data_IF_206963581927
#
_entry.id   IF_206963581927
#
_cell.length_a   1.000
_cell.length_b   1.000
_cell.length_c   1.000
_cell.angle_alpha   90.00
_cell.angle_beta   90.00
_cell.angle_gamma   90.00
#
_symmetry.space_group_name_H-M   'P 1'
#
loop_
_entity.id
_entity.type
_entity.pdbx_description
1 polymer ?
#
# COMPACT_ATOMS: atom_id res chain seq x y z
N UNK A 1 -21.01 5.32 -0.39
CA UNK A 1 -19.58 5.04 0.81
C UNK A 1 -18.58 4.21 0.30
N UNK A 2 -17.65 4.82 0.74
CA UNK A 2 -16.06 4.05 0.93
C UNK A 2 -16.27 2.53 0.85
N UNK A 3 -15.32 1.55 0.13
CA UNK A 3 -15.46 0.02 0.58
C UNK A 3 -14.94 -0.08 1.16
N UNK A 4 -13.34 0.96 1.02
CA UNK A 4 -12.28 0.60 1.62
C UNK A 4 -11.51 2.09 2.23
N UNK A 5 -10.93 1.96 3.69
CA UNK A 5 -10.29 3.02 3.73
C UNK A 5 -8.89 2.99 3.93
N UNK A 6 -8.52 3.84 3.49
CA UNK A 6 -6.80 3.61 4.06
C UNK A 6 -6.50 5.39 4.76
N UNK A 7 -5.19 4.74 6.09
CA UNK A 7 -4.72 5.95 7.02
C UNK A 7 -3.34 6.02 6.96
N UNK A 8 -2.91 6.80 5.99
CA UNK A 8 -1.22 6.98 6.01
C UNK A 8 -0.89 7.68 5.43
N UNK A 9 0.60 8.24 5.16
CA UNK A 9 1.36 9.26 4.47
C UNK A 9 1.52 8.95 3.36
N UNK A 10 1.39 10.00 2.57
CA UNK A 10 1.64 10.16 1.16
C UNK A 10 2.61 11.60 0.60
N UNK A 11 3.58 11.48 0.54
CA UNK A 11 4.85 12.44 0.17
C UNK A 11 4.77 12.82 -1.58
N UNK A 12 5.31 14.10 -1.99
CA UNK A 12 5.45 14.24 -3.11
C UNK A 12 7.10 14.03 -3.66
N UNK A 13 6.67 13.29 -4.38
CA UNK A 13 8.33 12.42 -5.02
C UNK A 13 8.51 13.08 -5.84
N UNK A 14 9.72 13.35 -5.93
CA UNK A 14 10.58 14.49 -7.08
C UNK A 14 11.34 12.91 -7.82
N UNK A 15 10.98 12.50 -9.24
CA UNK A 15 11.83 11.68 -10.12
C UNK A 15 12.46 12.38 -11.37
N UNK A 16 13.65 11.90 -11.22
CA UNK A 16 14.75 12.83 -12.17
C UNK A 16 14.07 12.32 -13.40
N UNK A 17 14.51 13.09 -14.38
CA UNK A 17 14.73 13.33 -15.69
C UNK A 17 16.13 12.50 -16.07
N UNK A 18 16.81 12.35 -15.65
CA UNK A 18 18.37 11.40 -15.93
C UNK A 18 18.76 10.86 -15.06
N UNK A 19 19.41 9.63 -15.30
CA UNK A 19 20.19 8.66 -14.37
C UNK A 19 21.81 9.32 -14.07
N UNK A 20 21.81 9.02 -12.87
CA UNK A 20 23.24 9.74 -12.31
C UNK A 20 23.25 9.90 -11.03
N UNK A 21 24.06 10.42 -10.12
CA UNK A 21 23.49 11.01 -8.88
C UNK A 21 22.62 12.66 -8.47
N UNK A 22 21.88 12.86 -7.79
CA UNK A 22 21.23 13.81 -7.64
C UNK A 22 21.68 15.02 -7.57
N UNK A 23 23.31 15.42 -7.28
CA UNK A 23 23.60 16.34 -7.46
C UNK A 23 23.67 17.03 -8.81
N UNK A 24 23.45 16.52 -9.78
CA UNK A 24 23.51 16.91 -10.89
C UNK A 24 22.39 16.75 -11.99
N UNK A 25 21.57 16.28 -11.16
CA UNK A 25 20.00 16.47 -11.74
C UNK A 25 19.47 17.77 -12.02
N UNK A 26 19.28 18.63 -12.79
CA UNK A 26 18.76 19.65 -13.11
C UNK A 26 17.33 19.71 -12.95
N UNK A 27 16.34 18.96 -13.81
CA UNK A 27 14.97 18.63 -13.56
C UNK A 27 14.74 17.77 -12.96
N UNK A 28 12.91 17.51 -12.74
CA UNK A 28 12.24 16.52 -11.60
C UNK A 28 10.86 16.54 -12.30
N UNK A 29 10.28 15.35 -12.42
CA UNK A 29 8.91 15.05 -12.70
C UNK A 29 8.56 15.34 -10.99
N UNK A 30 7.71 15.54 -10.70
CA UNK A 30 6.67 15.70 -9.45
C UNK A 30 5.58 14.79 -9.63
N UNK A 31 5.30 13.49 -8.87
CA UNK A 31 4.43 12.45 -8.85
C UNK A 31 3.98 11.95 -7.15
N UNK A 32 2.80 11.63 -6.56
CA UNK A 32 2.62 10.87 -5.55
C UNK A 32 3.27 9.86 -5.19
N UNK A 33 3.55 9.67 -3.85
CA UNK A 33 4.03 8.23 -3.13
C UNK A 33 3.75 8.19 -1.71
N UNK A 34 2.82 7.05 -1.71
CA UNK A 34 2.65 6.88 -0.11
C UNK A 34 1.69 5.01 -0.51
N UNK A 35 2.51 4.24 0.62
CA UNK A 35 1.82 2.87 0.27
C UNK A 35 0.25 2.72 0.28
N UNK A 36 -0.33 3.47 1.22
CA UNK A 36 -1.69 3.17 1.93
C UNK A 36 -2.46 4.21 0.34
N UNK A 37 -2.01 5.05 -0.30
CA UNK A 37 -2.76 6.30 -0.97
C UNK A 37 -2.66 5.11 -2.35
N UNK A 38 -1.63 4.86 -2.73
CA UNK A 38 -1.80 3.79 -3.37
C UNK A 38 -2.28 2.57 -4.01
N UNK A 39 -2.49 1.94 -2.67
CA UNK A 39 -3.47 0.86 -2.63
C UNK A 39 -4.83 2.06 -3.07
N UNK A 40 -5.29 2.89 -1.88
CA UNK A 40 -6.47 3.41 -2.49
C UNK A 40 -6.76 4.02 -4.49
N UNK A 41 -5.61 4.57 -4.93
CA UNK A 41 -5.81 4.88 -6.58
C UNK A 41 -5.92 3.31 -6.70
N UNK A 42 -5.42 2.20 -6.94
CA UNK A 42 -5.23 1.34 -7.56
C UNK A 42 -7.08 0.84 -7.03
N UNK A 43 -7.45 0.76 -6.20
CA UNK A 43 -8.88 0.68 -6.03
C UNK A 43 -9.76 1.45 -6.73
N UNK A 44 -9.71 2.72 -6.65
CA UNK A 44 -10.50 3.16 -7.39
C UNK A 44 -10.39 3.09 -9.24
N UNK A 45 -8.70 3.22 -9.98
CA UNK A 45 -9.14 2.57 -11.19
C UNK A 45 -9.60 1.23 -11.36
N UNK A 46 -9.76 0.26 -10.47
CA UNK A 46 -10.32 -0.81 -10.34
C UNK A 46 -12.07 -0.88 -10.23
N UNK A 47 -12.60 0.09 -10.28
CA UNK A 47 -13.98 0.88 -10.00
C UNK A 47 -14.54 0.63 -8.33
N UNK A 48 -13.73 0.30 -8.05
CA UNK A 48 -14.23 0.42 -6.57
C UNK A 48 -13.93 1.73 -5.66
N UNK A 49 -15.05 1.92 -5.10
CA UNK A 49 -14.92 3.41 -3.89
C UNK A 49 -13.72 3.72 -3.02
N UNK A 50 -12.88 4.30 -2.98
CA UNK A 50 -11.67 3.90 -1.60
C UNK A 50 -11.39 5.40 -0.86
N UNK A 51 -11.47 5.70 -0.37
CA UNK A 51 -10.83 6.67 0.89
C UNK A 51 -9.82 6.70 1.04
N UNK A 52 -9.06 7.78 0.85
CA UNK A 52 -7.83 8.26 2.21
C UNK A 52 -7.66 9.22 3.12
N UNK A 53 -7.30 8.50 4.00
CA UNK A 53 -7.20 9.71 5.63
C UNK A 53 -5.69 9.96 5.64
N UNK A 54 -5.51 11.47 5.83
CA UNK A 54 -3.98 11.43 6.23
C UNK A 54 -3.81 12.68 6.95
N UNK A 55 -2.73 13.27 7.27
CA UNK A 55 -2.20 14.98 7.75
C UNK A 55 -1.85 15.65 6.49
N UNK A 56 -1.89 16.79 5.79
CA UNK A 56 -0.86 17.59 4.93
C UNK A 56 -0.71 18.52 5.39
N UNK A 57 0.66 18.98 5.12
CA UNK A 57 1.15 20.76 5.34
C UNK A 57 -0.14 21.96 4.73
N UNK A 58 -0.47 22.51 4.70
CA UNK A 58 -1.20 23.75 3.96
C UNK A 58 -0.35 24.24 3.22
N UNK A 59 0.42 23.76 2.81
CA UNK A 59 1.58 23.87 1.60
C UNK A 59 1.22 23.47 0.00
N UNK A 60 1.85 24.14 -0.64
CA UNK A 60 1.50 23.14 -2.31
C UNK A 60 1.84 21.98 -2.85
N UNK A 61 2.92 21.25 -2.14
CA UNK A 61 2.87 19.81 -1.78
C UNK A 61 1.55 19.40 -1.60
N UNK A 62 1.01 19.75 -0.32
CA UNK A 62 -0.13 19.04 0.57
C UNK A 62 -1.44 19.44 -0.86
N UNK A 63 -1.40 20.59 -1.34
CA UNK A 63 -2.79 21.19 -2.24
C UNK A 63 -2.76 20.13 -3.69
N UNK A 64 -1.27 19.54 -3.99
CA UNK A 64 -0.71 18.82 -5.07
C UNK A 64 -1.46 17.39 -5.03
N UNK A 65 -0.63 17.20 -3.74
CA UNK A 65 -1.42 15.20 -3.25
C UNK A 65 -2.67 15.26 -3.49
N UNK A 66 -3.36 15.96 -2.58
CA UNK A 66 -4.89 15.89 -2.72
C UNK A 66 -5.85 16.14 -4.03
N UNK A 67 -4.85 16.86 -4.79
CA UNK A 67 -5.51 17.09 -5.96
C UNK A 67 -5.09 15.84 -6.93
N UNK A 68 -4.12 15.46 -6.86
CA UNK A 68 -3.54 14.28 -7.79
C UNK A 68 -4.52 12.87 -7.13
N UNK A 69 -5.03 12.71 -6.29
CA UNK A 69 -5.34 11.56 -5.44
C UNK A 69 -7.05 11.35 -5.57
N UNK A 70 -7.39 13.14 -5.88
CA UNK A 70 -9.03 13.03 -6.17
C UNK A 70 -9.13 12.96 -8.25
N UNK A 71 -7.76 13.17 -8.24
CA UNK A 71 -7.80 12.99 -10.07
C UNK A 71 -8.55 11.56 -10.35
N UNK A 72 -7.49 10.70 -9.48
CA UNK A 72 -7.41 9.17 -9.75
C UNK A 72 -8.91 8.67 -9.00
N UNK A 73 -9.83 9.01 -8.24
CA UNK A 73 -11.31 8.97 -7.94
C UNK A 73 -11.12 8.73 -6.28
N UNK A 74 -9.92 9.00 -5.48
CA UNK A 74 -9.87 8.43 -4.52
C UNK A 74 -10.57 9.58 -3.90
N UNK A 75 -11.26 9.52 -2.38
CA UNK A 75 -12.18 10.39 -1.69
C UNK A 75 -11.04 10.76 -0.84
N UNK A 76 -11.04 12.03 -1.07
CA UNK A 76 -9.87 12.87 0.19
C UNK A 76 -10.83 14.10 0.88
N UNK A 77 -12.16 13.55 0.99
CA UNK A 77 -12.58 14.78 2.11
C UNK A 77 -12.53 14.79 3.86
N UNK A 78 -12.05 13.97 3.85
CA UNK A 78 -11.63 13.59 5.30
C UNK A 78 -9.84 14.18 5.54
N UNK A 79 -8.79 14.54 4.67
CA UNK A 79 -7.91 14.79 5.22
C UNK A 79 -7.84 15.87 5.69
N UNK A 80 -6.76 16.29 6.80
CA UNK A 80 -6.70 17.59 7.58
C UNK A 80 -5.69 17.86 6.96
N UNK A 81 -5.49 19.29 7.13
CA UNK A 81 -4.54 20.05 6.89
C UNK A 81 -4.00 20.64 7.70
N UNK A 82 -2.19 20.45 8.20
CA UNK A 82 -1.67 20.73 9.20
C UNK A 82 -1.08 22.33 8.96
N UNK A 83 -1.89 23.24 9.66
CA UNK A 83 -0.61 24.80 9.31
C UNK A 83 0.47 25.12 10.49
N UNK A 84 0.91 23.53 11.08
CA UNK A 84 2.41 23.67 11.68
C UNK A 84 3.32 22.70 11.11
N UNK A 85 2.64 22.05 10.23
CA UNK A 85 3.67 21.34 9.79
C UNK A 85 3.87 20.80 8.67
N UNK A 86 4.98 20.76 7.39
CA UNK A 86 4.74 20.50 6.28
C UNK A 86 4.67 18.96 5.65
N UNK A 87 4.25 18.80 4.58
CA UNK A 87 4.01 17.51 3.40
C UNK A 87 5.17 17.15 3.47
N UNK A 88 5.16 15.87 3.98
CA UNK A 88 6.74 15.44 3.53
C UNK A 88 7.49 15.38 2.04
N UNK A 89 8.10 15.06 1.60
CA UNK A 89 8.74 15.02 0.39
C UNK A 89 9.89 13.75 0.53
N UNK A 90 10.45 13.50 -0.65
CA UNK A 90 10.87 12.66 -1.21
C UNK A 90 12.20 12.72 -2.63
N UNK A 91 12.95 12.54 -2.97
CA UNK A 91 13.67 12.50 -4.04
C UNK A 91 14.62 11.09 -4.82
N UNK A 92 13.76 10.80 -5.75
CA UNK A 92 14.51 9.79 -6.21
C UNK A 92 15.94 9.96 -6.78
N UNK A 93 17.09 8.59 -6.88
CA UNK A 93 18.14 9.26 -7.48
C UNK A 93 18.38 7.67 -8.04
N UNK A 94 18.15 7.73 -9.86
CA UNK A 94 18.19 6.32 -10.87
C UNK A 94 19.32 6.41 -11.00
N UNK A 95 20.14 5.41 -10.25
CA UNK A 95 21.32 4.90 -10.78
C UNK A 95 21.07 3.75 -11.80
N UNK A 96 22.24 3.17 -12.19
CA UNK A 96 22.21 2.27 -12.86
C UNK A 96 21.89 0.57 -12.26
N UNK A 97 20.88 -0.26 -12.63
CA UNK A 97 20.13 -1.31 -11.89
C UNK A 97 19.88 -0.92 -10.46
N UNK A 98 20.01 0.07 -9.95
CA UNK A 98 19.27 0.48 -8.86
C UNK A 98 18.52 1.90 -8.26
N UNK A 99 17.61 1.58 -7.77
CA UNK A 99 16.93 3.67 -7.42
C UNK A 99 17.27 3.73 -6.24
N UNK A 100 17.76 4.75 -5.57
CA UNK A 100 17.91 5.05 -4.45
C UNK A 100 16.97 6.15 -3.86
N UNK A 101 16.34 6.52 -2.36
CA UNK A 101 15.26 7.12 -1.81
C UNK A 101 16.09 8.02 -1.07
N UNK A 102 15.89 9.65 -1.19
CA UNK A 102 16.25 9.76 -0.19
C UNK A 102 14.97 10.96 0.23
N UNK A 103 14.57 10.62 1.63
CA UNK A 103 13.08 11.14 2.50
C UNK A 103 13.62 12.38 2.96
N UNK A 104 12.97 13.27 3.21
CA UNK A 104 12.62 14.38 3.68
C UNK A 104 11.23 14.76 4.22
N UNK A 105 10.85 13.41 5.64
CA UNK A 105 9.59 13.62 5.90
C UNK A 105 9.43 13.59 7.38
N UNK A 106 10.92 14.14 8.07
CA UNK A 106 10.83 14.11 9.46
C UNK A 106 10.20 15.37 10.12
N UNK A 107 9.01 15.15 11.08
CA UNK A 107 8.33 15.85 11.46
C UNK A 107 7.23 16.37 10.29
N UNK A 108 7.33 15.26 9.04
CA UNK A 108 6.03 16.39 8.11
C UNK A 108 4.19 15.91 8.94
N UNK A 109 3.66 16.98 8.44
CA UNK A 109 1.89 16.84 8.67
C UNK A 109 1.36 15.18 9.11
N UNK A 110 1.88 14.48 8.33
CA UNK A 110 1.59 13.08 8.66
C UNK A 110 1.79 12.56 9.49
N UNK A 111 3.16 12.68 10.18
CA UNK A 111 4.08 11.85 11.45
C UNK A 111 3.24 12.42 12.73
N UNK A 112 2.44 13.47 12.16
CA UNK A 112 1.24 13.96 13.56
C UNK A 112 -0.17 13.25 13.50
N UNK A 113 -0.29 12.23 12.80
CA UNK A 113 -1.62 11.75 13.00
C UNK A 113 -1.60 10.65 14.16
N UNK A 114 -2.92 11.14 14.71
CA UNK A 114 -3.00 11.01 15.92
C UNK A 114 -4.62 10.17 16.38
N UNK A 115 -4.85 9.92 17.61
CA UNK A 115 -5.73 8.85 17.79
C UNK A 115 -7.47 9.73 17.71
N UNK A 116 -7.20 11.16 17.74
CA UNK A 116 -8.75 11.89 17.88
C UNK A 116 -8.79 12.21 15.72
N UNK A 117 -7.80 11.43 15.14
CA UNK A 117 -8.26 11.72 13.66
C UNK A 117 -8.81 10.56 13.49
N UNK A 118 -9.16 9.49 14.02
CA UNK A 118 -9.87 8.41 13.57
C UNK A 118 -11.48 8.05 14.63
N UNK A 119 -12.43 9.10 13.98
CA UNK A 119 -13.78 9.11 14.86
C UNK A 119 -14.40 7.96 14.27
N UNK A 120 -15.63 7.45 15.08
CA UNK A 120 -16.17 6.47 14.27
C UNK A 120 -17.24 6.33 13.01
N UNK A 121 -17.34 7.66 12.91
CA UNK A 121 -17.94 8.02 11.01
C UNK A 121 -17.14 7.88 10.23
N UNK A 122 -15.82 8.01 10.60
CA UNK A 122 -14.83 7.13 9.27
C UNK A 122 -14.55 5.76 8.60
N UNK A 123 -15.56 5.09 9.75
CA UNK A 123 -15.61 3.48 9.52
C UNK A 123 -16.96 3.37 8.63
N UNK A 124 -17.70 4.56 8.52
CA UNK A 124 -19.74 4.03 8.40
C UNK A 124 -19.10 3.65 6.90
N UNK A 125 -19.93 2.69 7.03
CA UNK A 125 -20.46 1.45 5.83
C UNK A 125 -18.73 1.25 4.84
N UNK A 126 -17.27 1.24 5.89
CA UNK A 126 -16.71 0.55 5.49
C UNK A 126 -16.09 -0.40 5.47
N UNK A 127 -16.35 -1.77 4.76
CA UNK A 127 -15.76 -3.11 4.43
C UNK A 127 -14.30 -3.17 5.10
N UNK A 128 -13.22 -2.90 4.56
CA UNK A 128 -11.65 -3.00 5.07
C UNK A 128 -11.52 -1.92 5.01
N UNK A 129 -10.62 -1.80 6.38
CA UNK A 129 -9.49 -0.63 6.87
C UNK A 129 -8.04 -1.38 6.05
N UNK A 130 -7.88 -0.54 5.39
CA UNK A 130 -5.95 -1.00 5.21
C UNK A 130 -5.22 -0.02 5.75
N UNK A 131 -4.08 -0.57 6.17
CA UNK A 131 -2.94 0.04 7.06
C UNK A 131 -1.71 -0.70 7.03
N UNK A 132 -0.54 0.01 6.65
CA UNK A 132 0.86 -0.87 6.03
C UNK A 132 1.67 -0.19 7.60
N UNK A 133 2.84 -1.35 8.04
CA UNK A 133 3.71 -1.41 9.04
C UNK A 133 4.49 -0.09 8.92
N UNK A 134 4.53 1.37 8.12
CA UNK A 134 4.97 2.25 7.57
C UNK A 134 4.09 3.06 8.70
N UNK A 135 3.08 3.23 8.79
CA UNK A 135 2.47 4.31 9.57
C UNK A 135 2.56 4.42 11.22
N UNK A 136 2.48 3.54 11.32
CA UNK A 136 2.75 3.03 13.11
C UNK A 136 4.22 3.07 13.68
N UNK A 137 5.25 3.36 12.93
CA UNK A 137 6.72 3.33 12.90
C UNK A 137 6.80 5.03 12.80
N UNK A 138 6.42 5.93 12.35
CA UNK A 138 6.72 7.44 11.75
C UNK A 138 7.11 8.33 13.28
N UNK A 139 5.71 7.91 14.11
CA UNK A 139 5.84 8.77 15.44
C UNK A 139 5.40 7.85 16.42
N UNK A 140 4.83 8.17 18.28
CA UNK A 140 4.31 7.53 19.02
C UNK A 140 3.16 7.81 19.13
N UNK A 141 2.47 9.22 18.18
CA UNK A 141 1.51 9.71 18.01
C UNK A 141 0.39 8.48 16.81
N UNK A 142 1.41 8.42 15.73
CA UNK A 142 0.99 7.76 14.65
C UNK A 142 0.42 6.49 15.21
N UNK A 143 1.42 5.72 16.19
CA UNK A 143 1.08 4.41 16.96
C UNK A 143 -0.09 4.28 17.50
N UNK A 144 -0.28 5.51 18.35
CA UNK A 144 -1.49 5.66 19.22
C UNK A 144 -2.50 5.35 18.45
N UNK A 145 -2.20 6.12 17.03
CA UNK A 145 -3.79 6.30 15.82
C UNK A 145 -3.97 4.75 15.72
N UNK A 146 -2.92 4.34 15.25
CA UNK A 146 -3.02 2.99 14.52
C UNK A 146 -3.81 1.98 15.21
N UNK A 147 -3.14 1.81 17.06
CA UNK A 147 -4.02 1.05 17.61
C UNK A 147 -5.21 1.33 18.14
N UNK A 148 -5.28 2.53 17.81
CA UNK A 148 -7.18 3.22 17.81
C UNK A 148 -7.58 2.75 17.04
N UNK A 149 -7.29 3.29 15.61
CA UNK A 149 -7.94 2.43 14.55
C UNK A 149 -8.57 0.89 14.29
N UNK A 150 -7.31 0.32 14.55
CA UNK A 150 -7.71 -1.42 14.47
C UNK A 150 -8.82 -1.67 15.61
N UNK A 151 -8.76 -0.76 17.01
CA UNK A 151 -9.90 -0.96 18.11
C UNK A 151 -10.84 -0.64 17.39
N UNK A 152 -10.83 0.13 16.75
CA UNK A 152 -12.62 0.68 16.06
C UNK A 152 -12.83 0.02 14.88
N UNK A 153 -12.35 -0.44 14.08
CA UNK A 153 -12.70 -1.45 13.20
C UNK A 153 -12.84 -2.53 13.42
N UNK A 154 -12.21 -3.03 14.64
CA UNK A 154 -12.98 -4.50 15.35
C UNK A 154 -14.05 -4.65 15.87
N UNK A 155 -14.36 -2.98 16.86
CA UNK A 155 -15.54 -2.65 17.36
C UNK A 155 -16.79 -2.73 16.24
N UNK A 156 -16.73 -1.92 15.21
CA UNK A 156 -17.22 -2.29 14.15
C UNK A 156 -17.71 -2.97 13.25
N UNK A 157 -16.90 -4.09 13.07
CA UNK A 157 -16.75 -5.49 12.19
C UNK A 157 -16.19 -4.76 11.16
N UNK A 158 -15.16 -3.88 11.04
CA UNK A 158 -14.67 -3.77 10.11
C UNK A 158 -12.96 -4.48 9.62
N UNK A 159 -12.98 -5.44 8.40
CA UNK A 159 -12.16 -6.24 8.32
C UNK A 159 -10.84 -5.35 8.54
N UNK A 160 -9.70 -5.66 8.53
CA UNK A 160 -8.53 -4.81 8.79
C UNK A 160 -7.49 -5.77 7.99
N UNK A 161 -6.64 -4.47 7.13
CA UNK A 161 -6.19 -5.37 5.79
C UNK A 161 -4.32 -5.04 6.15
N UNK A 162 -3.80 -5.63 6.69
CA UNK A 162 -2.11 -5.03 6.56
C UNK A 162 -1.53 -5.72 5.73
N UNK A 163 -0.54 -4.47 5.25
CA UNK A 163 0.80 -4.98 4.95
C UNK A 163 2.11 -4.68 5.98
N UNK A 164 2.74 -5.56 5.97
CA UNK A 164 4.02 -5.04 7.39
C UNK A 164 5.01 -4.34 6.82
N UNK A 165 5.20 -3.88 5.09
CA UNK A 165 5.67 -3.07 4.68
C UNK A 165 7.32 -2.50 5.08
N UNK A 166 7.96 -3.27 5.95
CA UNK A 166 9.35 -3.13 6.32
C UNK A 166 10.46 -2.27 5.70
N UNK A 167 10.23 -0.99 6.38
CA UNK A 167 11.24 0.04 6.26
C UNK A 167 12.22 0.07 7.14
N UNK A 168 13.69 -0.52 7.33
CA UNK A 168 14.03 -0.49 8.67
C UNK A 168 14.90 1.03 8.73
N UNK A 169 15.06 1.67 7.43
CA UNK A 169 15.86 2.79 7.91
C UNK A 169 14.93 4.13 8.40
N UNK A 170 13.43 3.78 8.37
CA UNK A 170 12.50 4.27 9.26
C UNK A 170 12.68 3.46 11.01
N UNK A 171 13.32 2.69 11.13
CA UNK A 171 12.94 2.64 12.55
C UNK A 171 14.13 3.05 13.49
N UNK A 172 15.45 3.72 12.78
CA UNK A 172 15.91 4.73 13.78
C UNK A 172 16.93 3.74 15.15
N UNK A 173 17.27 2.31 14.99
CA UNK A 173 18.03 2.02 15.97
C UNK A 173 17.12 1.01 16.65
N UNK A 174 15.64 1.17 16.80
CA UNK A 174 14.51 0.43 17.46
C UNK A 174 14.05 -0.82 16.62
N UNK A 175 13.90 -1.72 17.61
CA UNK A 175 13.26 -2.87 16.94
C UNK A 175 11.58 -2.92 17.00
N UNK A 176 11.03 -2.45 15.86
CA UNK A 176 9.79 -2.85 15.94
C UNK A 176 9.18 -3.95 15.26
N UNK A 177 9.72 -4.96 15.36
CA UNK A 177 9.26 -6.05 14.36
C UNK A 177 8.62 -7.26 15.57
N UNK A 178 8.57 -6.56 16.63
CA UNK A 178 7.12 -7.52 17.82
C UNK A 178 6.02 -6.78 17.46
N UNK A 179 5.85 -5.23 17.42
CA UNK A 179 4.83 -4.49 17.20
C UNK A 179 4.50 -4.79 15.53
N UNK A 180 5.52 -4.86 14.55
CA UNK A 180 4.40 -5.13 13.21
C UNK A 180 3.87 -6.56 13.20
N UNK A 181 5.00 -7.53 13.70
CA UNK A 181 3.87 -8.52 14.20
C UNK A 181 2.76 -8.81 14.91
N UNK A 182 2.52 -7.90 15.74
CA UNK A 182 1.28 -8.50 16.53
C UNK A 182 -0.07 -7.51 15.97
N UNK A 183 0.38 -6.86 14.81
CA UNK A 183 -0.49 -6.06 14.14
C UNK A 183 -0.77 -6.64 12.90
N UNK A 184 0.22 -7.43 12.33
CA UNK A 184 0.26 -8.58 11.46
C UNK A 184 -1.12 -9.89 11.97
N UNK A 185 -0.46 -10.23 12.93
CA UNK A 185 -1.59 -11.17 13.58
C UNK A 185 -2.84 -10.87 13.62
N UNK A 186 -3.34 -9.49 13.92
CA UNK A 186 -4.62 -8.79 14.76
C UNK A 186 -5.40 -8.72 13.51
N UNK A 187 -4.80 -9.33 11.63
CA UNK A 187 -5.89 -8.45 11.01
C UNK A 187 -5.91 -9.51 10.12
N UNK A 188 -7.31 -9.58 9.91
CA UNK A 188 -8.04 -10.60 8.80
C UNK A 188 -7.41 -10.87 7.28
N UNK A 189 -6.85 -9.80 6.58
CA UNK A 189 -6.10 -9.97 5.17
C UNK A 189 -4.66 -9.25 5.12
N UNK A 190 -3.97 -10.24 5.36
CA UNK A 190 -2.24 -10.28 5.58
C UNK A 190 -1.87 -10.29 4.18
N UNK A 191 -1.07 -9.22 3.70
CA UNK A 191 -0.24 -9.06 2.74
C UNK A 191 1.42 -8.57 2.93
N UNK A 192 2.15 -9.50 2.80
CA UNK A 192 3.39 -9.44 2.92
C UNK A 192 4.07 -10.13 2.15
N UNK A 193 5.58 -9.77 2.33
CA UNK A 193 6.38 -10.05 1.18
C UNK A 193 7.62 -11.71 2.30
N UNK A 194 7.71 -12.80 1.62
CA UNK A 194 8.20 -13.66 1.84
C UNK A 194 9.68 -13.21 2.57
N UNK A 195 10.29 -12.07 2.20
CA UNK A 195 11.63 -11.95 3.20
C UNK A 195 10.61 -10.81 4.95
N UNK A 196 9.71 -10.52 4.54
CA UNK A 196 8.92 -10.04 5.50
C UNK A 196 8.85 -10.99 6.59
N UNK A 197 8.48 -11.94 6.07
CA UNK A 197 7.70 -13.41 6.43
C UNK A 197 8.97 -13.83 7.44
N UNK A 198 10.41 -13.82 6.96
CA UNK A 198 11.25 -14.13 7.16
C UNK A 198 11.63 -13.39 8.62
N UNK A 199 11.88 -12.29 8.28
CA UNK A 199 12.51 -11.04 8.90
C UNK A 199 11.32 -10.90 10.53
N UNK A 200 9.76 -11.46 10.02
CA UNK A 200 8.86 -11.42 11.59
C UNK A 200 8.52 -12.79 12.12
N UNK A 201 8.57 -13.23 11.46
CA UNK A 201 8.34 -15.17 11.74
C UNK A 201 9.45 -15.81 12.06
N UNK A 202 10.62 -15.74 11.23
CA UNK A 202 11.71 -17.06 10.93
C UNK A 202 11.29 -17.58 9.97
N UNK A 203 9.98 -17.60 9.38
CA UNK A 203 10.04 -18.32 8.14
C UNK A 203 9.66 -18.03 6.93
N UNK A 204 10.48 -19.36 5.85
CA UNK A 204 10.44 -19.15 4.40
C UNK A 204 9.76 -19.86 3.82
N UNK A 205 9.14 -21.32 4.57
CA UNK A 205 8.15 -21.84 3.83
C UNK A 205 6.38 -21.16 3.90
N UNK A 206 5.84 -21.31 2.67
CA UNK A 206 4.70 -20.52 2.30
C UNK A 206 3.77 -21.48 3.35
N UNK A 207 3.56 -22.76 3.59
CA UNK A 207 3.00 -23.31 4.41
C UNK A 207 2.78 -23.72 5.69
N UNK A 208 4.26 -23.32 6.21
CA UNK A 208 4.36 -22.62 7.78
C UNK A 208 3.73 -21.64 7.43
N UNK A 209 3.76 -20.56 6.98
CA UNK A 209 3.11 -19.02 7.14
C UNK A 209 1.76 -19.12 7.21
N UNK A 210 1.42 -19.53 6.43
CA UNK A 210 -0.47 -19.81 6.06
C UNK A 210 -0.34 -20.76 7.53
N UNK A 211 -0.35 -22.16 8.24
CA UNK A 211 -0.34 -22.29 9.15
C UNK A 211 -0.30 -21.49 10.48
N UNK A 212 0.56 -20.37 10.59
CA UNK A 212 0.94 -19.45 11.82
C UNK A 212 -0.27 -18.27 11.67
N UNK A 213 -0.45 -17.92 10.85
CA UNK A 213 -1.45 -16.88 10.40
C UNK A 213 -2.59 -16.94 10.49
N UNK A 214 -3.07 -18.17 9.82
CA UNK A 214 -4.24 -18.97 10.35
C UNK A 214 -4.63 -19.40 12.03
N UNK A 215 -3.78 -20.12 12.52
CA UNK A 215 -3.68 -20.73 13.70
C UNK A 215 -3.97 -19.41 14.64
N UNK A 216 -2.73 -19.07 14.32
CA UNK A 216 -2.32 -17.98 15.68
C UNK A 216 -2.44 -16.78 15.46
N UNK A 217 -3.08 -16.09 14.11
CA UNK A 217 -3.74 -15.03 13.77
C UNK A 217 -5.30 -14.46 13.59
N UNK A 218 -5.60 -13.69 13.14
CA UNK A 218 -7.11 -13.52 12.92
C UNK A 218 -7.54 -13.81 11.29
N UNK A 219 -6.59 -14.16 10.16
CA UNK A 219 -6.33 -14.08 9.07
C UNK A 219 -7.52 -14.98 8.69
N UNK A 220 -8.31 -14.34 7.47
CA UNK A 220 -9.12 -14.89 6.82
C UNK A 220 -8.55 -14.77 5.12
N UNK A 221 -7.51 -14.05 4.54
CA UNK A 221 -7.01 -14.25 3.49
C UNK A 221 -5.71 -13.43 3.89
N UNK A 222 -4.68 -14.21 3.21
CA UNK A 222 -3.27 -13.98 3.42
C UNK A 222 -2.68 -14.10 2.16
N UNK A 223 -1.87 -13.36 1.10
CA UNK A 223 -0.91 -13.19 0.25
C UNK A 223 0.60 -12.90 0.53
N UNK A 224 1.45 -14.14 0.04
CA UNK A 224 2.73 -14.16 0.56
C UNK A 224 3.46 -13.79 -1.02
N UNK A 225 4.06 -12.07 -0.65
CA UNK A 225 4.84 -11.88 -1.84
C UNK A 225 6.27 -12.04 -2.39
N UNK A 226 6.66 -12.78 -3.89
CA UNK A 226 7.74 -13.11 -3.78
C UNK A 226 8.88 -12.65 -5.35
N UNK A 227 7.53 -11.09 -5.55
CA UNK A 227 8.69 -10.53 -6.42
C UNK A 227 8.31 -10.95 -7.52
N UNK A 228 9.77 -11.08 -8.65
CA UNK A 228 9.24 -11.83 -10.20
C UNK A 228 9.29 -13.42 -9.77
N UNK A 229 9.40 -14.11 -8.96
CA UNK A 229 9.06 -15.54 -8.79
C UNK A 229 7.61 -15.77 -8.24
N UNK A 230 6.82 -14.64 -7.91
CA UNK A 230 5.27 -14.55 -7.86
C UNK A 230 4.88 -14.84 -6.45
N UNK A 231 3.57 -15.27 -6.48
CA UNK A 231 3.31 -15.31 -5.11
C UNK A 231 2.35 -16.31 -4.74
N UNK A 232 2.04 -16.78 -3.46
CA UNK A 232 1.32 -17.72 -2.62
C UNK A 232 -0.07 -16.91 -2.05
N UNK A 233 -1.03 -17.25 -2.35
CA UNK A 233 -2.84 -17.11 -1.62
C UNK A 233 -3.02 -17.86 -1.45
N UNK A 234 -3.92 -17.79 -0.18
CA UNK A 234 -4.41 -18.57 0.82
C UNK A 234 -5.63 -18.15 1.52
N UNK A 235 -7.37 -18.99 1.38
CA UNK A 235 -7.86 -18.80 2.71
C UNK A 235 -7.87 -19.89 3.24
N UNK A 236 -8.69 -19.90 4.37
CA UNK A 236 -9.00 -21.23 4.92
C UNK A 236 -9.28 -22.77 4.32
N UNK A 237 -9.41 -22.50 2.83
CA UNK A 237 -9.86 -23.99 2.18
C UNK A 237 -8.82 -23.94 1.31
N UNK A 238 -8.47 -22.72 0.74
CA UNK A 238 -7.67 -23.00 -0.59
C UNK A 238 -5.98 -22.72 -0.54
N UNK A 239 -5.28 -23.24 -1.25
CA UNK A 239 -3.55 -22.58 -1.13
C UNK A 239 -3.11 -22.61 -2.47
N UNK A 240 -2.75 -21.74 -3.12
CA UNK A 240 -2.13 -22.06 -4.47
C UNK A 240 -1.01 -20.87 -4.22
N UNK A 241 -0.17 -21.36 -5.42
CA UNK A 241 0.85 -20.68 -5.92
C UNK A 241 0.57 -20.11 -7.30
N UNK A 242 1.04 -18.70 -7.31
CA UNK A 242 0.71 -17.91 -9.02
C UNK A 242 1.79 -17.71 -9.60
N UNK A 243 2.03 -17.71 -10.75
CA UNK A 243 3.14 -17.13 -11.27
C UNK A 243 3.51 -16.00 -11.41
N UNK A 244 4.35 -14.95 -11.62
CA UNK A 244 4.33 -13.94 -11.89
C UNK A 244 3.85 -13.58 -13.33
N UNK A 245 2.75 -11.97 -12.97
CA UNK A 245 2.30 -11.82 -14.34
C UNK A 245 3.51 -11.40 -15.18
N UNK A 246 3.49 -11.96 -17.05
CA UNK A 246 4.52 -11.56 -18.12
C UNK A 246 4.57 -9.69 -17.89
N UNK A 247 6.01 -9.52 -17.44
CA UNK A 247 5.99 -7.66 -17.96
C UNK A 247 7.44 -7.42 -18.22
N UNK A 248 7.67 -6.55 -18.15
CA UNK A 248 9.06 -5.55 -18.60
C UNK A 248 8.90 -4.66 -17.60
N UNK A 249 9.83 -4.73 -16.69
CA UNK A 249 9.97 -4.23 -15.27
C UNK A 249 11.08 -2.87 -15.66
N UNK A 250 10.52 -1.68 -15.71
CA UNK A 250 11.70 -0.33 -15.44
C UNK A 250 11.86 -0.07 -14.43
N UNK A 251 11.12 -0.11 -13.26
CA UNK A 251 10.93 0.60 -11.40
C UNK A 251 10.22 -0.53 -10.84
N UNK A 252 11.03 -0.61 -10.11
CA UNK A 252 9.97 -1.74 -9.04
C UNK A 252 9.33 -1.27 -7.87
N UNK A 253 9.57 -0.21 -7.77
CA UNK A 253 8.83 0.74 -6.43
C UNK A 253 6.87 0.77 -7.31
N UNK A 254 6.50 0.65 -5.95
CA UNK A 254 5.17 0.51 -6.00
C UNK A 254 4.24 -1.17 -6.19
N UNK A 255 5.28 -1.69 -7.04
CA UNK A 255 4.46 -2.88 -7.16
C UNK A 255 3.93 -3.89 -6.12
N UNK A 256 4.36 -3.59 -4.80
CA UNK A 256 3.73 -4.08 -3.62
C UNK A 256 2.50 -3.72 -3.64
N UNK A 257 2.39 -2.28 -3.47
CA UNK A 257 0.99 -1.91 -3.02
C UNK A 257 0.20 -1.70 -4.14
N UNK A 258 0.71 -2.10 -5.79
CA UNK A 258 -0.50 -2.53 -7.05
C UNK A 258 -0.87 -3.70 -6.20
N UNK A 259 -0.23 -4.67 -6.03
CA UNK A 259 -0.18 -6.01 -5.68
C UNK A 259 -1.39 -6.09 -4.48
N UNK A 260 -0.78 -5.48 -3.76
CA UNK A 260 -2.23 -5.14 -2.21
C UNK A 260 -3.42 -4.59 -3.23
N UNK A 261 -3.36 -3.39 -4.00
CA UNK A 261 -4.70 -3.23 -4.62
C UNK A 261 -5.43 -4.32 -5.41
N UNK A 262 -4.52 -4.70 -6.21
CA UNK A 262 -5.51 -6.09 -7.08
C UNK A 262 -5.70 -6.91 -5.94
N UNK A 263 -5.41 -7.33 -5.46
CA UNK A 263 -5.79 -8.22 -4.65
C UNK A 263 -7.27 -8.17 -3.40
N UNK A 264 -7.17 -6.92 -3.16
CA UNK A 264 -8.06 -6.14 -1.91
C UNK A 264 -9.12 -5.92 -2.98
N UNK A 265 -9.19 -5.58 -4.29
CA UNK A 265 -10.13 -5.20 -5.69
C UNK A 265 -10.84 -6.43 -5.23
N UNK A 266 -10.40 -7.79 -5.79
CA UNK A 266 -10.44 -9.22 -5.91
C UNK A 266 -11.75 -9.88 -4.78
N UNK A 267 -11.24 -9.42 -3.56
CA UNK A 267 -11.39 -10.01 -2.44
C UNK A 267 -13.04 -8.79 -2.73
N UNK A 268 -12.95 -7.46 -2.39
CA UNK A 268 -13.76 -6.94 -2.19
C UNK A 268 -15.29 -6.94 -3.06
N UNK A 269 -14.78 -7.61 -4.12
CA UNK A 269 -15.74 -7.52 -5.54
C UNK A 269 -16.17 -9.40 -5.51
N UNK A 270 -15.77 -9.94 -4.66
CA UNK A 270 -16.09 -11.19 -4.25
C UNK A 270 -15.96 -12.35 -5.17
N UNK A 271 -14.28 -12.11 -5.29
CA UNK A 271 -13.93 -13.02 -6.20
C UNK A 271 -13.30 -14.17 -5.46
N UNK A 272 -12.54 -15.16 -6.07
CA UNK A 272 -11.88 -16.38 -4.81
C UNK A 272 -10.53 -16.00 -4.72
N UNK A 273 -9.93 -16.47 -4.10
CA UNK A 273 -8.90 -16.07 -3.91
C UNK A 273 -7.75 -16.19 -4.83
N UNK A 274 -7.91 -17.05 -5.46
CA UNK A 274 -6.48 -17.23 -6.53
C UNK A 274 -7.06 -16.17 -7.38
N UNK A 275 -8.22 -15.77 -7.65
CA UNK A 275 -8.38 -15.37 -8.95
C UNK A 275 -8.19 -13.47 -8.52
N UNK A 276 -8.66 -13.09 -6.81
CA UNK A 276 -7.93 -11.78 -6.10
C UNK A 276 -6.37 -11.80 -6.10
N UNK A 277 -5.88 -13.32 -6.20
CA UNK A 277 -4.05 -13.24 -6.45
C UNK A 277 -3.81 -12.82 -7.27
N UNK A 278 -4.49 -13.36 -9.18
CA UNK A 278 -3.94 -12.43 -10.38
C UNK A 278 -4.46 -11.50 -10.04
N UNK A 279 -5.22 -10.92 -9.67
CA UNK A 279 -5.37 -9.76 -9.94
C UNK A 279 -4.69 -8.42 -9.01
N UNK A 280 -3.84 -9.22 -7.50
CA UNK A 280 -2.59 -8.19 -7.14
C UNK A 280 -1.28 -8.76 -8.26
N UNK A 281 -1.18 -9.88 -8.81
CA UNK A 281 -0.14 -9.95 -9.76
C UNK A 281 0.10 -9.22 -10.91
N UNK A 282 -0.86 -9.09 -11.69
CA UNK A 282 -1.09 -8.20 -12.65
C UNK A 282 -0.93 -6.85 -12.57
N UNK A 283 -1.52 -6.29 -10.92
CA UNK A 283 -1.59 -4.67 -10.49
C UNK A 283 0.14 -4.78 -10.21
N UNK A 284 0.55 -5.35 -9.77
CA UNK A 284 2.19 -5.45 -9.02
C UNK A 284 3.15 -5.53 -10.39
N UNK A 285 2.72 -6.02 -11.21
CA UNK A 285 3.58 -6.29 -12.58
C UNK A 285 3.45 -4.98 -13.60
N UNK A 286 1.78 -4.40 -13.72
CA UNK A 286 1.70 -3.48 -14.31
C UNK A 286 2.70 -2.33 -13.90
N UNK A 287 2.46 -2.10 -12.42
CA UNK A 287 3.06 -1.26 -11.42
C UNK A 287 4.62 -0.72 -11.91
N UNK A 288 4.98 -1.99 -12.49
CA UNK A 288 7.03 -2.01 -13.06
C UNK A 288 7.15 -1.57 -14.12
N UNK A 289 5.97 -1.00 -14.99
CA UNK A 289 6.13 -0.78 -16.48
C UNK A 289 6.67 0.94 -16.57
N UNK A 290 6.17 1.39 -15.55
CA UNK A 290 6.22 3.14 -15.45
C UNK A 290 7.38 3.59 -14.85
N UNK A 291 7.54 5.13 -14.58
CA UNK A 291 8.58 5.76 -13.83
C UNK A 291 8.17 5.80 -12.54
N UNK A 292 6.70 5.70 -12.22
CA UNK A 292 5.53 6.50 -10.78
C UNK A 292 5.11 5.02 -10.05
N UNK A 293 4.61 5.21 -8.89
CA UNK A 293 4.02 4.36 -8.37
C UNK A 293 2.83 3.38 -8.68
N UNK A 294 1.97 4.51 -9.12
CA UNK A 294 0.63 4.16 -9.64
C UNK A 294 0.15 4.54 -10.97
N UNK A 295 1.04 4.93 -11.96
CA UNK A 295 0.79 5.60 -13.66
C UNK A 295 0.30 4.31 -14.36
N UNK A 296 1.24 3.05 -13.91
CA UNK A 296 1.09 1.95 -14.26
C UNK A 296 -0.40 0.82 -14.13
N UNK A 297 -0.78 0.80 -12.96
CA UNK A 297 -1.98 0.15 -12.14
C UNK A 297 -2.80 0.31 -13.76
N UNK A 298 -3.92 -0.93 -14.07
CA UNK A 298 -4.70 -1.16 -14.50
C UNK A 298 -5.97 -0.57 -14.33
N UNK A 299 -7.03 -0.50 -15.29
CA UNK A 299 -8.53 0.20 -15.73
C UNK A 299 -9.31 -0.96 -15.65
N UNK A 300 -10.14 -1.55 -14.47
CA UNK A 300 -10.89 -2.16 -14.69
C UNK A 300 -11.38 -2.61 -15.79
N UNK A 301 -11.32 -2.49 -16.69
CA UNK A 301 -11.23 -2.98 -18.40
C UNK A 301 -10.19 -3.73 -18.78
N UNK A 302 -8.76 -3.22 -18.62
CA UNK A 302 -7.59 -3.60 -18.89
C UNK A 302 -7.41 -4.98 -17.55
N UNK A 303 -8.17 -4.71 -16.76
CA UNK A 303 -7.89 -5.55 -15.25
C UNK A 303 -8.58 -7.08 -16.21
N UNK A 304 -9.60 -6.87 -16.63
CA UNK A 304 -10.42 -8.38 -17.13
C UNK A 304 -10.00 -8.92 -18.25
N UNK A 305 -9.71 -7.36 -19.16
CA UNK A 305 -8.71 -8.34 -20.21
C UNK A 305 -7.34 -9.19 -19.98
N UNK A 306 -6.22 -8.71 -18.98
CA UNK A 306 -5.34 -9.32 -18.74
C UNK A 306 -6.02 -10.65 -17.83
N UNK A 307 -6.81 -11.03 -16.97
CA UNK A 307 -7.52 -11.84 -16.80
C UNK A 307 -8.09 -13.29 -17.77
N UNK A 308 -8.27 -12.65 -19.03
CA UNK A 308 -9.23 -13.62 -19.57
C UNK A 308 -8.59 -13.82 -20.77
N UNK A 309 -7.02 -12.94 -20.82
CA UNK A 309 -6.00 -12.89 -22.19
C UNK A 309 -6.66 -12.42 -23.35
N UNK A 310 -7.54 -11.70 -23.24
CA UNK A 310 -8.33 -10.65 -24.37
C UNK A 310 -7.75 -9.58 -24.94
N UNK A 311 -7.56 -9.70 -25.71
CA UNK A 311 -7.21 -8.19 -26.75
C UNK A 311 -7.89 -6.95 -26.31
N UNK A 312 -7.10 -5.80 -25.89
CA UNK A 312 -7.96 -4.63 -25.69
C UNK A 312 -7.58 -4.01 -27.08
N UNK A 313 -9.19 -3.36 -27.39
CA UNK A 313 -9.45 -2.68 -28.72
C UNK A 313 -9.37 -1.34 -28.26
N UNK A 314 -8.47 -0.62 -28.76
CA UNK A 314 -8.49 1.15 -28.42
C UNK A 314 -9.25 1.38 -29.92
N UNK A 315 -10.91 2.04 -29.66
CA UNK A 315 -11.01 2.36 -30.96
C UNK A 315 -11.03 4.11 -31.19
#
# INVERSE_FOLDING_TARGET
>A
MPQLLTIGETMAAFTPDSVGALRYVQNFGIRTAGAESNVAVGLAKLGLEAAWVSRLGTDEFGCFIRNQLRAEGVDCSRVIYDPDHRTGIMFKETGVGETKVFYYRENSAASHLCPEDVTPALLDGVKVLHMSGITPVLSESCLAMTKAAFALAKEKGVAISFDPNIRRKLWRGQDYAPLIRELTLQSEIVLLGLDEADALFGLRDPDAIFDLLFRDGCAQYVAIKDGGNGAWVADKTTREKLPPYPCKPIEPIGAGDGFNAGFLAGILQGRDVVTAGRMGAICGALATQTPGDVEGYPDAAQMEAALTGAAITYR
#
